data_IF_720450396026
#
_entry.id   IF_720450396026
#
_cell.length_a   1.000
_cell.length_b   1.000
_cell.length_c   1.000
_cell.angle_alpha   90.00
_cell.angle_beta   90.00
_cell.angle_gamma   90.00
#
_symmetry.space_group_name_H-M   'P 1'
#
loop_
_entity.id
_entity.type
_entity.pdbx_description
1 polymer ?
#
# COMPACT_ATOMS: atom_id res chain seq x y z
N UNK A 1 -0.07 -22.86 -3.67
CA UNK A 1 -1.26 -22.70 -3.47
C UNK A 1 -2.51 -22.98 -3.95
N UNK A 2 -2.32 -22.15 -5.05
CA UNK A 2 -3.90 -22.12 -5.96
C UNK A 2 -4.35 -23.71 -6.07
N UNK A 3 -3.21 -25.00 -6.68
CA UNK A 3 -3.98 -25.97 -6.91
C UNK A 3 -4.63 -26.47 -5.52
N UNK A 4 -3.97 -26.24 -4.51
CA UNK A 4 -4.81 -26.53 -3.09
C UNK A 4 -6.15 -25.79 -3.22
N UNK A 5 -6.36 -24.77 -3.08
CA UNK A 5 -7.31 -24.01 -3.25
C UNK A 5 -8.33 -24.38 -4.05
N UNK A 6 -7.98 -24.65 -5.22
CA UNK A 6 -8.78 -25.20 -6.75
C UNK A 6 -9.62 -26.62 -6.32
N UNK A 7 -8.65 -27.77 -5.99
CA UNK A 7 -9.02 -29.07 -5.16
C UNK A 7 -10.03 -29.14 -3.84
N UNK A 8 -9.53 -28.21 -3.26
CA UNK A 8 -10.42 -28.17 -2.11
C UNK A 8 -11.75 -27.47 -2.52
N UNK A 9 -12.20 -26.45 -3.20
CA UNK A 9 -13.19 -25.88 -3.94
C UNK A 9 -13.91 -26.91 -4.87
N UNK A 10 -12.79 -27.66 -5.84
CA UNK A 10 -14.00 -29.09 -6.41
C UNK A 10 -14.55 -29.76 -5.24
N UNK A 11 -13.59 -30.31 -4.32
CA UNK A 11 -14.45 -30.73 -3.25
C UNK A 11 -15.49 -30.58 -2.60
N UNK A 12 -15.65 -29.38 -1.88
CA UNK A 12 -16.25 -28.76 -1.38
C UNK A 12 -17.94 -28.53 -2.36
N UNK A 13 -17.67 -28.15 -3.35
CA UNK A 13 -18.82 -28.54 -4.42
C UNK A 13 -19.63 -29.47 -4.60
N UNK A 14 -18.87 -30.47 -4.38
CA UNK A 14 -19.10 -32.39 -4.62
C UNK A 14 -20.15 -32.47 -3.26
N UNK A 15 -19.37 -31.79 -1.54
CA UNK A 15 -20.17 -32.62 -0.54
C UNK A 15 -20.81 -31.81 -0.31
N UNK A 16 -20.90 -30.51 -0.44
CA UNK A 16 -21.87 -29.29 0.17
C UNK A 16 -21.74 -28.17 -0.90
N UNK A 17 -22.64 -28.21 -1.68
CA UNK A 17 -23.11 -27.41 -2.89
C UNK A 17 -23.38 -26.08 -2.07
N UNK A 18 -23.77 -25.92 -1.54
CA UNK A 18 -24.38 -24.42 -0.66
C UNK A 18 -23.07 -23.61 0.05
N UNK A 19 -21.81 -24.52 0.22
CA UNK A 19 -21.02 -23.85 0.77
C UNK A 19 -19.70 -23.19 -0.18
N UNK A 20 -19.75 -22.24 -0.71
CA UNK A 20 -18.76 -21.17 -1.18
C UNK A 20 -17.47 -21.43 -0.82
N UNK A 21 -16.38 -22.24 -1.11
CA UNK A 21 -15.05 -22.02 -0.78
C UNK A 21 -14.42 -21.04 -1.18
N UNK A 22 -13.75 -19.60 -0.89
CA UNK A 22 -12.84 -18.64 -1.12
C UNK A 22 -11.76 -19.32 -0.74
N UNK A 23 -11.03 -19.16 -1.80
CA UNK A 23 -9.64 -19.06 -1.98
C UNK A 23 -8.66 -18.67 -0.81
N UNK A 24 -9.12 -19.58 0.62
CA UNK A 24 -8.50 -18.68 1.79
C UNK A 24 -7.11 -19.34 1.89
N UNK A 25 -6.32 -20.43 1.80
CA UNK A 25 -5.48 -20.67 1.82
C UNK A 25 -4.34 -19.64 1.20
N UNK A 26 -4.44 -19.42 -0.41
CA UNK A 26 -4.05 -18.15 -1.68
C UNK A 26 -4.30 -16.66 -1.07
N UNK A 27 -5.19 -16.81 -0.42
CA UNK A 27 -5.41 -15.65 0.43
C UNK A 27 -4.46 -15.32 1.49
N UNK A 28 -4.21 -16.37 2.19
CA UNK A 28 -3.62 -16.26 3.41
C UNK A 28 -1.83 -16.29 2.84
N UNK A 29 -1.38 -17.31 2.15
CA UNK A 29 -0.20 -16.99 1.35
C UNK A 29 0.24 -15.80 0.60
N UNK A 30 -1.02 -15.35 0.10
CA UNK A 30 -0.43 -14.38 -0.87
C UNK A 30 -0.64 -12.90 0.25
N UNK A 31 -1.46 -13.00 1.38
CA UNK A 31 -1.10 -11.46 2.16
C UNK A 31 0.11 -11.71 2.70
N UNK A 32 0.60 -12.62 3.22
CA UNK A 32 2.27 -13.06 4.06
C UNK A 32 2.85 -12.66 3.13
N UNK A 33 3.22 -13.35 1.63
CA UNK A 33 4.01 -12.98 0.74
C UNK A 33 4.29 -11.21 0.60
N UNK A 34 3.33 -10.61 0.47
CA UNK A 34 3.08 -9.02 0.33
C UNK A 34 3.47 -8.56 1.81
N UNK A 35 3.45 -9.14 2.92
CA UNK A 35 4.08 -8.51 4.41
C UNK A 35 5.68 -8.91 4.33
N UNK A 36 6.13 -10.14 3.56
CA UNK A 36 7.59 -9.93 3.38
C UNK A 36 8.21 -8.74 2.49
N UNK A 37 7.52 -8.56 1.60
CA UNK A 37 7.58 -7.55 0.48
C UNK A 37 7.60 -5.99 1.10
N UNK A 38 6.49 -6.04 1.50
CA UNK A 38 6.77 -4.30 2.13
C UNK A 38 8.28 -4.20 3.47
N UNK A 39 8.31 -5.37 4.39
CA UNK A 39 9.44 -5.45 4.73
C UNK A 39 10.87 -5.69 4.23
N UNK A 40 10.89 -6.00 2.94
CA UNK A 40 11.84 -5.49 1.87
C UNK A 40 12.37 -3.89 1.61
N UNK A 41 11.22 -3.30 1.35
CA UNK A 41 11.09 -2.09 0.85
C UNK A 41 11.52 -1.27 2.00
N UNK A 42 10.76 -1.35 3.27
CA UNK A 42 11.11 -0.61 4.77
C UNK A 42 12.64 -0.93 5.34
N UNK A 43 13.20 -1.88 5.20
CA UNK A 43 14.62 -2.45 5.17
C UNK A 43 15.50 -1.85 4.55
N UNK A 44 15.08 -1.72 3.14
CA UNK A 44 16.24 -0.90 2.50
C UNK A 44 15.66 0.48 2.27
N UNK A 45 14.99 1.03 2.76
CA UNK A 45 15.58 2.53 3.54
C UNK A 45 15.73 3.08 4.51
N UNK A 46 15.70 1.86 5.76
CA UNK A 46 16.21 1.81 6.80
C UNK A 46 18.05 1.67 6.62
N UNK A 47 18.09 0.86 5.57
CA UNK A 47 19.59 0.89 5.56
C UNK A 47 20.33 1.58 4.17
N UNK A 48 19.35 2.50 4.09
CA UNK A 48 20.18 3.46 3.13
C UNK A 48 20.43 2.85 1.53
N UNK A 49 19.44 1.98 1.21
CA UNK A 49 20.44 0.78 -0.01
C UNK A 49 19.47 1.93 -1.32
N UNK A 50 18.59 2.77 -0.94
CA UNK A 50 18.02 3.44 -2.27
C UNK A 50 18.40 4.55 -2.35
N UNK A 51 18.78 4.82 -3.30
CA UNK A 51 19.44 6.41 -3.73
C UNK A 51 18.06 7.30 -4.03
N UNK A 52 18.13 8.89 -4.00
CA UNK A 52 16.79 9.34 -4.60
C UNK A 52 16.37 9.19 -6.08
N UNK A 53 17.35 9.01 -7.31
CA UNK A 53 16.63 8.68 -8.33
C UNK A 53 15.78 7.16 -8.69
N UNK A 54 16.10 6.49 -7.68
CA UNK A 54 15.45 5.19 -7.69
C UNK A 54 13.98 5.74 -7.01
N UNK A 55 13.60 6.27 -6.61
CA UNK A 55 12.69 6.26 -5.71
C UNK A 55 11.14 7.02 -6.57
N UNK A 56 11.35 6.85 -7.86
CA UNK A 56 10.16 6.85 -8.67
C UNK A 56 9.73 5.39 -9.11
N UNK A 57 10.26 4.45 -9.28
CA UNK A 57 10.08 3.35 -9.10
C UNK A 57 10.02 2.00 -7.97
N UNK A 58 10.92 3.01 -7.33
CA UNK A 58 10.55 1.86 -5.46
C UNK A 58 9.23 2.52 -4.90
N UNK A 59 8.58 3.60 -4.80
CA UNK A 59 7.26 4.21 -4.25
C UNK A 59 6.37 3.60 -5.48
N UNK A 60 6.18 3.81 -6.18
CA UNK A 60 5.03 2.97 -7.80
C UNK A 60 5.71 1.73 -7.34
N UNK A 61 6.11 0.84 -7.18
CA UNK A 61 5.75 -0.84 -6.87
C UNK A 61 5.89 -1.04 -5.71
N UNK A 62 5.91 -0.37 -4.64
CA UNK A 62 5.58 -0.01 -3.07
C UNK A 62 3.56 0.34 -3.25
N UNK A 63 3.13 1.17 -4.22
CA UNK A 63 1.78 1.43 -4.64
C UNK A 63 1.19 0.30 -4.52
N UNK A 64 1.56 0.32 -6.16
CA UNK A 64 0.64 -0.68 -6.93
C UNK A 64 1.02 -2.03 -6.74
N UNK A 65 1.55 -2.94 -6.51
CA UNK A 65 2.05 -4.02 -6.50
C UNK A 65 1.80 -4.77 -4.79
N UNK A 66 2.50 -3.76 -4.16
CA UNK A 66 2.39 -3.83 -2.70
C UNK A 66 1.13 -3.93 -1.54
N UNK A 67 1.05 -2.28 -1.13
CA UNK A 67 0.04 -1.88 -0.88
C UNK A 67 -1.58 -2.11 -1.10
N UNK A 68 -1.64 -1.68 -2.65
CA UNK A 68 -2.86 -2.06 -3.45
C UNK A 68 -3.40 -3.56 -3.55
N UNK A 69 -2.33 -4.29 -3.16
CA UNK A 69 -2.64 -5.84 -3.23
C UNK A 69 -2.90 -6.17 -1.90
N UNK A 70 -2.30 -5.69 -1.14
CA UNK A 70 -2.36 -5.88 0.54
C UNK A 70 -4.29 -5.58 1.00
N UNK A 71 -4.51 -3.90 0.52
CA UNK A 71 -5.59 -3.57 0.39
C UNK A 71 -7.10 -4.67 -0.32
N UNK A 72 -6.57 -5.36 -1.07
CA UNK A 72 -7.37 -6.00 -1.97
C UNK A 72 -7.81 -7.22 -1.39
N UNK A 73 -6.36 -8.01 -1.15
CA UNK A 73 -6.70 -9.49 -0.67
C UNK A 73 -7.34 -9.35 1.01
N UNK A 74 -7.25 -8.21 1.49
CA UNK A 74 -7.87 -7.80 2.91
C UNK A 74 -8.88 -7.84 2.70
N UNK A 75 -9.62 -6.73 1.67
CA UNK A 75 -11.27 -6.34 1.60
C UNK A 75 -12.09 -7.61 1.08
N UNK A 76 -11.47 -8.38 0.36
CA UNK A 76 -11.85 -9.79 0.20
C UNK A 76 -12.27 -10.84 0.84
N UNK A 77 -10.67 -11.09 1.86
CA UNK A 77 -11.61 -11.78 3.27
C UNK A 77 -12.28 -11.31 3.80
N UNK A 78 -12.17 -9.88 4.56
CA UNK A 78 -13.10 -9.23 5.14
C UNK A 78 -14.91 -8.86 4.79
N UNK A 79 -15.28 -8.98 3.49
CA UNK A 79 -16.56 -9.33 3.03
C UNK A 79 -16.59 -11.08 2.82
N UNK A 80 -15.68 -11.50 3.16
CA UNK A 80 -16.55 -13.29 3.64
C UNK A 80 -16.97 -12.90 4.84
N UNK A 81 -16.31 -12.43 6.03
CA UNK A 81 -16.76 -12.46 7.52
C UNK A 81 -17.77 -11.83 7.66
N UNK A 82 -18.27 -10.42 7.07
CA UNK A 82 -19.16 -9.98 7.15
C UNK A 82 -20.25 -11.14 6.57
N UNK A 83 -20.17 -11.55 5.78
CA UNK A 83 -21.13 -12.44 5.05
C UNK A 83 -21.67 -13.45 5.75
N UNK A 84 -20.37 -14.17 6.47
CA UNK A 84 -20.73 -15.33 7.35
C UNK A 84 -21.61 -15.10 8.58
N UNK A 85 -20.57 -13.46 8.81
CA UNK A 85 -21.63 -12.74 10.08
C UNK A 85 -23.25 -12.29 10.06
N UNK A 86 -23.30 -11.93 8.76
CA UNK A 86 -24.85 -11.51 8.25
C UNK A 86 -25.82 -12.99 8.40
N UNK A 87 -25.39 -13.93 7.75
CA UNK A 87 -25.64 -15.48 7.66
C UNK A 87 -26.46 -15.92 9.46
N UNK A 88 -25.22 -15.50 10.35
CA UNK A 88 -25.18 -16.18 11.44
C UNK A 88 -26.18 -15.76 12.57
N UNK A 89 -26.13 -14.40 12.34
CA UNK A 89 -27.33 -13.58 13.28
C UNK A 89 -28.85 -13.71 12.60
N UNK A 90 -28.86 -14.46 11.67
CA UNK A 90 -30.20 -15.15 11.57
C UNK A 90 -30.87 -16.06 11.85
N UNK A 91 -30.30 -17.08 12.63
CA UNK A 91 -30.75 -18.22 13.05
C UNK A 91 -30.85 -18.04 14.68
N UNK A 92 -32.48 -18.11 15.15
CA UNK A 92 -32.61 -17.76 16.48
C UNK A 92 -32.96 -19.26 16.86
N UNK A 93 -32.03 -19.33 17.77
CA UNK A 93 -32.32 -20.65 18.94
C UNK A 93 -32.71 -20.37 19.78
N UNK A 94 -33.66 -21.27 20.32
CA UNK A 94 -34.47 -21.41 21.95
C UNK A 94 -33.73 -21.74 22.71
N UNK A 95 -32.54 -22.30 23.08
CA UNK A 95 -31.76 -23.02 24.04
C UNK A 95 -31.12 -21.91 24.45
N UNK A 96 -30.38 -21.62 25.75
CA UNK A 96 -30.14 -20.47 26.57
C UNK A 96 -28.49 -20.95 26.17
N UNK A 97 -28.04 -22.37 26.43
CA UNK A 97 -26.48 -23.09 26.20
C UNK A 97 -26.15 -22.38 24.15
N UNK A 98 -26.79 -22.73 23.50
CA UNK A 98 -26.86 -22.76 22.34
C UNK A 98 -26.75 -21.00 21.99
N UNK A 99 -27.62 -20.00 22.63
CA UNK A 99 -27.37 -18.72 22.70
C UNK A 99 -26.24 -17.83 23.46
N UNK A 100 -25.69 -18.14 24.25
CA UNK A 100 -24.73 -18.07 25.15
C UNK A 100 -23.30 -17.96 24.22
N UNK A 101 -23.50 -19.26 23.23
CA UNK A 101 -22.32 -19.50 22.82
C UNK A 101 -22.28 -18.81 21.37
N UNK A 102 -23.66 -18.55 20.83
CA UNK A 102 -23.92 -17.66 19.74
C UNK A 102 -23.30 -16.12 20.19
N UNK A 103 -23.68 -15.51 21.06
CA UNK A 103 -23.33 -14.23 21.27
C UNK A 103 -21.59 -14.36 21.28
N UNK A 104 -21.22 -14.93 21.79
CA UNK A 104 -19.91 -14.76 21.97
C UNK A 104 -19.31 -15.11 20.52
N UNK A 105 -19.43 -15.59 19.68
CA UNK A 105 -19.37 -15.84 18.30
C UNK A 105 -19.62 -14.83 17.74
N UNK A 106 -20.60 -13.78 18.04
CA UNK A 106 -21.16 -12.60 16.96
C UNK A 106 -19.92 -11.74 17.60
N UNK A 107 -19.74 -11.31 18.55
CA UNK A 107 -18.98 -10.68 19.48
C UNK A 107 -17.59 -10.86 18.50
N UNK A 108 -17.25 -12.12 18.68
CA UNK A 108 -15.51 -12.20 18.97
C UNK A 108 -15.58 -11.76 16.56
N UNK A 109 -16.73 -12.08 15.66
CA UNK A 109 -16.82 -11.79 14.48
C UNK A 109 -16.47 -10.39 14.20
N UNK A 110 -18.00 -9.00 15.21
CA UNK A 110 -17.71 -7.83 14.97
C UNK A 110 -16.25 -7.74 15.04
N UNK A 111 -15.39 -7.82 15.94
CA UNK A 111 -14.37 -7.60 16.48
C UNK A 111 -13.20 -7.71 15.39
N UNK A 112 -13.14 -8.77 14.38
CA UNK A 112 -12.60 -9.17 13.16
C UNK A 112 -12.85 -8.90 12.44
N UNK A 113 -13.84 -8.03 12.06
CA UNK A 113 -14.83 -7.06 10.96
C UNK A 113 -13.88 -5.74 11.26
N UNK A 114 -14.55 -5.30 12.55
CA UNK A 114 -13.56 -3.50 12.93
C UNK A 114 -11.85 -3.93 12.55
N UNK A 115 -11.57 -4.63 13.10
CA UNK A 115 -9.61 -4.92 13.27
C UNK A 115 -9.49 -4.96 11.61
N UNK A 116 -9.81 -5.83 10.78
CA UNK A 116 -9.89 -6.06 9.64
C UNK A 116 -10.12 -4.68 8.58
N UNK A 117 -11.06 -3.88 9.02
CA UNK A 117 -11.53 -2.40 8.33
C UNK A 117 -9.99 -1.51 8.73
N UNK A 118 -9.78 -1.26 9.83
CA UNK A 118 -8.59 -0.94 10.26
C UNK A 118 -7.37 -0.76 9.17
N UNK A 119 -7.20 -2.51 9.72
CA UNK A 119 -5.99 -2.62 8.23
C UNK A 119 -6.13 -2.41 6.79
N UNK A 120 -7.14 -2.25 6.76
CA UNK A 120 -7.98 -1.91 5.08
C UNK A 120 -7.43 -0.41 5.22
N UNK A 121 -7.72 0.36 5.77
CA UNK A 121 -7.67 1.64 5.86
C UNK A 121 -6.31 2.20 5.81
N UNK A 122 -5.90 1.47 6.26
CA UNK A 122 -4.03 1.75 6.98
C UNK A 122 -3.48 1.44 5.94
N UNK A 123 -3.35 0.27 4.83
CA UNK A 123 -2.77 0.02 3.56
C UNK A 123 -3.35 1.01 2.52
N UNK A 124 -4.66 1.17 2.64
CA UNK A 124 -5.13 2.39 1.53
C UNK A 124 -4.20 3.37 1.64
N UNK A 125 -3.86 3.95 2.79
CA UNK A 125 -3.29 5.50 3.45
C UNK A 125 -1.82 4.97 3.14
N UNK A 126 -1.44 3.74 3.34
CA UNK A 126 0.10 3.47 2.98
C UNK A 126 0.24 3.64 1.16
N UNK A 127 -0.62 2.85 0.65
CA UNK A 127 -0.64 3.52 -1.02
C UNK A 127 -0.41 4.40 -1.27
N UNK A 128 -1.62 5.53 -0.86
CA UNK A 128 -1.64 7.18 -1.10
C UNK A 128 -0.47 7.61 -0.86
N UNK A 129 0.48 7.11 0.05
CA UNK A 129 0.97 7.91 0.45
C UNK A 129 2.82 7.44 -0.40
N UNK A 130 2.55 6.03 -0.67
CA UNK A 130 3.76 6.02 -2.25
C UNK A 130 3.53 6.59 -2.99
N UNK A 131 2.07 6.69 -3.61
CA UNK A 131 1.37 7.25 -4.88
C UNK A 131 1.96 9.24 -4.60
N UNK A 132 2.10 9.20 -3.36
CA UNK A 132 2.17 11.08 -3.25
C UNK A 132 4.03 10.90 -3.35
N UNK A 133 4.96 9.85 -3.11
CA UNK A 133 6.43 10.47 -3.26
C UNK A 133 6.37 9.61 -4.56
N UNK A 134 5.70 9.10 -4.85
CA UNK A 134 6.02 8.39 -6.56
C UNK A 134 5.98 9.76 -7.27
N UNK A 135 4.91 10.30 -7.23
CA UNK A 135 4.55 12.04 -7.52
C UNK A 135 5.57 13.06 -7.54
N UNK A 136 5.37 13.14 -6.82
CA UNK A 136 6.80 14.26 -6.04
C UNK A 136 8.21 14.07 -6.79
N UNK A 137 8.41 12.48 -6.76
CA UNK A 137 10.00 12.52 -7.17
C UNK A 137 9.93 12.20 -8.83
N UNK A 138 9.09 12.33 -9.52
CA UNK A 138 9.00 12.74 -10.66
C UNK A 138 8.90 14.39 -11.14
N UNK A 139 8.30 14.70 -10.09
CA UNK A 139 8.26 16.39 -9.89
C UNK A 139 10.01 17.19 -9.72
N UNK A 140 10.44 16.24 -8.92
CA UNK A 140 11.87 16.63 -8.55
C UNK A 140 12.67 16.51 -9.58
N UNK A 141 12.42 15.14 -10.27
CA UNK A 141 13.46 14.56 -11.50
C UNK A 141 12.98 15.65 -12.45
N UNK A 142 11.94 16.33 -12.70
CA UNK A 142 11.75 17.20 -13.80
C UNK A 142 12.41 18.67 -13.67
N UNK A 143 11.94 18.80 -12.93
CA UNK A 143 13.20 20.35 -11.83
C UNK A 143 14.45 20.18 -11.94
N UNK A 144 15.41 19.09 -12.18
CA UNK A 144 16.71 18.97 -12.35
C UNK A 144 16.96 18.95 -10.66
N UNK A 145 16.26 18.66 -9.88
CA UNK A 145 16.44 18.93 -8.22
C UNK A 145 16.87 16.89 -7.74
N UNK A 146 16.51 16.07 -8.91
CA UNK A 146 17.24 14.76 -8.68
C UNK A 146 18.03 14.55 -9.44
N UNK A 147 19.23 14.13 -9.45
CA UNK A 147 20.47 13.95 -10.49
C UNK A 147 20.75 12.22 -10.39
N UNK A 148 20.91 12.03 -11.81
CA UNK A 148 20.35 10.80 -12.29
C UNK A 148 22.22 10.03 -12.23
N UNK A 149 22.49 9.08 -12.21
CA UNK A 149 24.22 8.71 -12.62
C UNK A 149 24.36 8.69 -14.10
N UNK A 150 25.14 9.12 -14.15
CA UNK A 150 26.25 9.02 -16.05
C UNK A 150 26.23 7.99 -16.55
N UNK A 151 25.88 6.51 -15.88
CA UNK A 151 26.19 5.64 -16.76
C UNK A 151 25.21 4.33 -15.99
N UNK A 152 24.76 3.42 -16.48
CA UNK A 152 24.04 2.20 -15.88
C UNK A 152 22.53 2.46 -16.51
N UNK A 153 21.71 1.88 -17.04
CA UNK A 153 20.88 1.74 -17.59
C UNK A 153 19.63 1.57 -16.60
N UNK A 154 18.70 2.91 -16.53
CA UNK A 154 17.40 2.82 -15.29
C UNK A 154 16.74 1.26 -15.70
N UNK A 155 16.46 0.08 -16.77
CA UNK A 155 16.04 -0.41 -16.74
C UNK A 155 16.71 -1.87 -16.07
N UNK A 156 18.05 -1.40 -15.75
CA UNK A 156 19.16 -2.57 -15.03
C UNK A 156 18.98 -2.33 -13.53
N UNK A 157 19.12 -0.99 -13.18
CA UNK A 157 18.99 -0.55 -11.99
C UNK A 157 17.22 -1.21 -11.43
N UNK A 158 16.30 -0.90 -12.14
CA UNK A 158 15.27 -0.99 -11.46
C UNK A 158 15.03 -3.14 -11.56
N UNK A 159 15.08 -3.88 -12.69
CA UNK A 159 15.30 -5.13 -12.75
C UNK A 159 15.83 -5.63 -11.64
N UNK A 160 17.06 -4.88 -11.00
CA UNK A 160 18.28 -5.73 -10.41
C UNK A 160 17.61 -5.54 -8.62
N UNK A 161 16.65 -3.91 -8.71
CA UNK A 161 15.96 -3.72 -7.72
C UNK A 161 14.55 -4.79 -6.80
N UNK A 162 14.03 -5.26 -8.10
CA UNK A 162 13.22 -5.69 -8.03
C UNK A 162 13.40 -7.37 -8.11
N UNK A 163 14.34 -7.81 -8.33
CA UNK A 163 14.97 -9.14 -8.74
C UNK A 163 14.75 -10.26 -7.57
N UNK A 164 14.97 -9.74 -6.25
CA UNK A 164 13.98 -10.57 -5.27
C UNK A 164 12.41 -11.01 -5.13
N UNK A 165 11.63 -10.59 -6.22
CA UNK A 165 10.56 -10.92 -6.21
C UNK A 165 10.52 -11.38 -7.65
N UNK A 166 11.17 -11.76 -8.46
CA UNK A 166 11.21 -12.20 -9.90
C UNK A 166 10.72 -14.08 -9.54
N UNK A 167 10.76 -14.43 -8.76
CA UNK A 167 10.49 -16.08 -8.51
C UNK A 167 8.65 -16.04 -7.85
N UNK A 168 8.39 -14.92 -7.66
CA UNK A 168 7.08 -14.82 -7.21
C UNK A 168 5.85 -15.22 -8.78
N UNK A 169 4.79 -16.08 -8.52
CA UNK A 169 3.62 -16.12 -9.63
C UNK A 169 2.87 -15.22 -9.51
N UNK A 170 2.30 -14.78 -8.10
CA UNK A 170 1.57 -13.55 -7.45
C UNK A 170 2.27 -12.90 -6.53
N UNK A 171 2.04 -11.29 -6.61
CA UNK A 171 2.35 -11.14 -8.02
C UNK A 171 2.93 -11.00 -8.98
N UNK A 172 2.25 -11.01 -10.24
CA UNK A 172 3.61 -11.33 -10.97
C UNK A 172 4.49 -10.69 -11.21
N UNK A 173 6.19 -10.71 -11.67
CA UNK A 173 7.30 -10.19 -11.84
C UNK A 173 6.80 -8.47 -12.86
N UNK A 174 6.96 -7.67 -12.07
CA UNK A 174 7.23 -6.61 -13.25
C UNK A 174 8.44 -6.46 -13.81
N UNK A 175 8.53 -6.34 -15.13
CA UNK A 175 9.98 -5.60 -15.92
C UNK A 175 9.69 -4.59 -16.02
N UNK A 176 10.81 -3.80 -16.64
CA UNK A 176 11.01 -2.16 -16.64
C UNK A 176 10.11 -1.49 -17.62
N UNK A 177 9.90 -2.00 -18.71
CA UNK A 177 8.68 -1.93 -19.94
C UNK A 177 7.50 -1.44 -19.47
N UNK A 178 7.03 -2.88 -18.61
CA UNK A 178 5.44 -2.71 -17.95
C UNK A 178 5.63 -1.97 -16.85
N UNK A 179 6.94 -1.33 -15.85
CA UNK A 179 6.65 -0.30 -14.79
C UNK A 179 6.47 0.88 -15.57
N UNK A 180 7.03 1.11 -16.81
CA UNK A 180 6.63 2.56 -17.51
C UNK A 180 5.40 2.77 -18.16
N UNK A 181 5.14 1.48 -18.39
CA UNK A 181 3.64 1.75 -19.46
C UNK A 181 2.62 1.83 -18.11
N UNK A 182 2.42 0.90 -17.00
CA UNK A 182 1.45 1.18 -15.93
C UNK A 182 1.69 2.27 -15.26
N UNK A 183 2.85 2.22 -15.32
CA UNK A 183 3.19 3.78 -14.35
C UNK A 183 2.73 5.41 -15.11
N UNK A 184 2.57 5.29 -16.55
CA UNK A 184 2.05 6.22 -17.13
C UNK A 184 3.45 7.27 -16.42
N UNK A 185 4.71 7.45 -16.53
CA UNK A 185 5.38 8.40 -16.46
C UNK A 185 5.91 8.95 -17.36
N UNK A 186 6.09 8.65 -18.51
CA UNK A 186 6.06 9.35 -19.85
C UNK A 186 5.28 10.77 -19.75
N UNK A 187 3.65 10.24 -19.40
CA UNK A 187 2.82 10.97 -19.85
C UNK A 187 3.07 11.94 -18.69
N UNK A 188 3.18 11.85 -17.26
CA UNK A 188 3.52 12.51 -15.86
C UNK A 188 4.69 13.71 -16.16
N UNK A 189 5.95 13.31 -17.21
CA UNK A 189 7.08 13.81 -17.32
C UNK A 189 6.31 15.04 -18.54
N UNK A 190 5.56 14.80 -19.55
CA UNK A 190 4.85 15.60 -20.44
C UNK A 190 4.44 16.49 -19.86
N UNK A 191 3.19 16.59 -18.71
CA UNK A 191 2.71 17.39 -17.64
C UNK A 191 3.05 17.86 -17.07
N UNK A 192 4.80 17.98 -16.96
CA UNK A 192 5.38 18.27 -15.82
C UNK A 192 5.07 19.09 -14.35
N UNK A 193 6.45 19.65 -14.02
CA UNK A 193 6.65 19.14 -12.38
C UNK A 193 5.56 19.88 -11.53
N UNK A 194 5.15 20.72 -12.13
CA UNK A 194 4.14 21.79 -11.35
C UNK A 194 2.70 20.54 -10.93
N UNK A 195 2.33 20.03 -12.31
CA UNK A 195 0.97 18.98 -12.14
C UNK A 195 1.45 17.64 -11.12
N UNK A 196 2.47 17.60 -11.59
CA UNK A 196 2.88 16.37 -10.84
C UNK A 196 3.35 16.86 -8.84
N UNK A 197 3.91 18.04 -8.74
CA UNK A 197 3.75 18.29 -7.13
C UNK A 197 2.54 18.17 -6.87
N UNK A 198 1.56 19.09 -7.73
CA UNK A 198 0.21 19.38 -7.33
C UNK A 198 -0.82 17.90 -6.95
N UNK A 199 -0.59 17.32 -7.71
CA UNK A 199 -1.29 15.86 -7.54
C UNK A 199 -0.54 15.06 -6.75
N UNK A 200 0.46 15.20 -6.43
CA UNK A 200 1.72 14.48 -5.11
C UNK A 200 0.47 14.83 -3.93
N UNK A 201 0.41 16.53 -3.58
CA UNK A 201 0.26 16.76 -2.47
C UNK A 201 -1.33 16.37 -2.61
N UNK A 202 -1.97 16.39 -3.11
CA UNK A 202 -3.34 15.80 -2.96
C UNK A 202 -3.57 14.64 -3.02
N UNK A 203 -2.23 13.33 -3.29
CA UNK A 203 -2.47 12.34 -2.68
C UNK A 203 -2.11 12.01 -1.65
N UNK A 204 -1.32 13.08 -0.55
CA UNK A 204 -0.98 13.04 0.85
C UNK A 204 -1.73 13.39 1.54
N UNK A 205 -2.91 14.64 1.02
CA UNK A 205 -4.29 14.80 1.46
C UNK A 205 -5.00 13.45 1.88
N UNK A 206 -5.26 12.85 0.69
CA UNK A 206 -6.10 11.27 0.45
C UNK A 206 -5.29 10.41 1.78
N UNK A 207 -4.19 10.75 1.93
CA UNK A 207 -3.61 9.62 2.63
C UNK A 207 -3.74 9.71 4.17
N UNK A 208 -3.75 11.53 4.40
CA UNK A 208 -4.36 11.75 5.83
C UNK A 208 -5.59 11.98 6.02
N UNK A 209 -6.49 11.91 5.50
CA UNK A 209 -8.09 11.79 5.52
C UNK A 209 -8.21 10.45 6.18
N UNK A 210 -7.63 9.25 5.20
CA UNK A 210 -7.66 7.55 5.33
C UNK A 210 -7.42 7.98 7.26
N UNK A 211 -6.00 8.36 7.46
CA UNK A 211 -5.67 8.17 8.60
C UNK A 211 -6.37 8.89 9.63
N UNK A 212 -6.83 10.29 9.68
CA UNK A 212 -7.46 10.84 10.72
C UNK A 212 -9.20 10.16 11.02
N UNK A 213 -9.47 9.85 9.78
CA UNK A 213 -10.62 8.83 10.16
C UNK A 213 -10.81 7.32 10.57
N UNK A 214 -9.60 6.76 11.01
CA UNK A 214 -9.68 5.76 11.79
C UNK A 214 -9.68 5.46 13.22
N UNK A 215 -10.32 4.98 14.09
CA UNK A 215 -10.76 4.97 15.49
C UNK A 215 -9.79 3.72 16.22
N UNK A 216 -8.62 4.08 15.77
CA UNK A 216 -7.80 3.04 15.69
C UNK A 216 -7.24 2.52 17.51
N UNK A 217 -7.67 0.90 16.75
CA UNK A 217 -6.91 0.16 18.26
C UNK A 217 -5.40 0.74 18.28
N UNK A 218 -5.37 0.49 19.54
CA UNK A 218 -4.29 1.24 20.44
C UNK A 218 -2.60 0.82 19.49
N UNK A 219 -2.73 -0.10 19.07
CA UNK A 219 -1.56 -0.71 18.24
C UNK A 219 -1.15 -0.06 17.06
N UNK A 220 -2.12 0.94 16.58
CA UNK A 220 -1.77 1.43 14.73
C UNK A 220 -1.55 2.78 15.12
N UNK A 221 -2.06 3.18 16.20
CA UNK A 221 -2.54 4.84 16.84
C UNK A 221 -0.52 5.71 16.52
N UNK A 222 0.00 4.70 17.03
CA UNK A 222 1.51 5.98 16.73
C UNK A 222 1.78 5.94 15.11
N UNK A 223 2.29 4.79 14.66
CA UNK A 223 2.37 4.70 13.28
C UNK A 223 1.55 5.84 12.00
N UNK A 224 0.11 5.81 12.36
CA UNK A 224 -0.74 6.66 11.72
C UNK A 224 -0.76 7.85 12.21
N UNK A 225 -0.68 8.20 13.64
CA UNK A 225 -0.56 9.82 13.54
C UNK A 225 1.33 9.99 13.16
N UNK A 226 2.01 9.40 13.09
CA UNK A 226 3.11 9.73 12.32
C UNK A 226 3.22 9.84 11.03
N UNK A 227 2.53 8.86 10.39
CA UNK A 227 2.23 9.42 8.65
C UNK A 227 1.07 10.07 8.56
N UNK A 228 0.42 10.67 9.37
CA UNK A 228 -0.46 11.59 9.30
C UNK A 228 0.68 13.45 9.09
N UNK A 229 1.05 12.91 10.06
CA UNK A 229 2.60 14.13 10.26
C UNK A 229 3.30 14.35 8.87
N UNK A 230 3.63 13.58 8.24
CA UNK A 230 4.31 13.29 7.37
C UNK A 230 3.50 13.83 5.61
N UNK A 231 2.20 13.30 5.66
CA UNK A 231 1.43 14.21 5.15
C UNK A 231 1.26 14.95 5.04
N UNK A 232 0.95 15.56 5.96
CA UNK A 232 0.89 17.00 6.48
C UNK A 232 1.78 18.38 5.73
N UNK A 233 3.18 17.57 6.22
CA UNK A 233 3.81 18.48 5.70
C UNK A 233 4.41 18.57 4.84
N UNK A 234 4.43 17.05 4.09
CA UNK A 234 5.20 16.94 2.66
C UNK A 234 3.64 17.69 1.72
N UNK A 235 2.42 17.76 1.87
CA UNK A 235 1.31 18.32 1.31
C UNK A 235 1.60 19.99 0.82
N UNK A 236 2.20 20.26 2.14
CA UNK A 236 2.51 21.64 2.15
C UNK A 236 3.51 22.32 1.64
N UNK A 237 4.25 21.62 1.42
CA UNK A 237 6.21 21.63 0.95
C UNK A 237 5.80 21.49 -0.46
N UNK A 238 5.11 20.13 -1.17
CA UNK A 238 5.18 20.26 -2.15
C UNK A 238 4.18 21.34 -3.16
N UNK A 239 2.83 21.92 -2.37
CA UNK A 239 2.32 23.19 -2.69
C UNK A 239 3.46 24.15 -2.71
N UNK A 240 4.17 24.76 -1.59
CA UNK A 240 4.94 25.83 -2.08
C UNK A 240 5.63 25.45 -3.34
N UNK A 241 6.94 24.31 -2.99
CA UNK A 241 7.48 23.82 -4.38
C UNK A 241 6.28 24.35 -5.99
N UNK A 242 5.27 23.60 -6.14
CA UNK A 242 4.28 23.82 -7.08
C UNK A 242 4.05 25.30 -7.52
N UNK A 243 4.11 25.79 -6.21
CA UNK A 243 3.93 27.51 -6.71
C UNK A 243 4.90 28.82 -6.98
N UNK A 244 6.50 27.61 -7.52
CA UNK A 244 7.69 28.31 -7.60
C UNK A 244 8.55 29.04 -7.05
N UNK A 245 7.75 28.18 -5.43
CA UNK A 245 8.82 28.70 -4.22
C UNK A 245 10.15 27.60 -4.56
N UNK A 246 11.63 29.13 -3.82
CA UNK A 246 12.75 28.23 -4.74
C UNK A 246 12.82 27.93 -5.50
N UNK A 247 12.52 28.19 -6.61
CA UNK A 247 12.17 27.61 -8.29
C UNK A 247 13.88 28.17 -8.72
N UNK A 248 14.17 28.56 -8.40
CA UNK A 248 15.92 29.13 -8.99
C UNK A 248 16.60 28.47 -7.99
N UNK A 249 16.52 27.48 -7.20
CA UNK A 249 17.09 26.86 -6.47
C UNK A 249 17.60 25.77 -7.19
N UNK A 250 18.66 25.10 -7.40
CA UNK A 250 19.34 23.51 -7.82
C UNK A 250 19.67 22.86 -6.30
N UNK A 251 19.26 23.39 -5.09
CA UNK A 251 19.64 22.38 -4.22
C UNK A 251 18.05 21.47 -4.16
N UNK A 252 18.25 20.30 -4.06
CA UNK A 252 17.12 19.89 -3.90
C UNK A 252 16.53 19.66 -2.14
N UNK A 253 15.08 19.03 -1.62
CA UNK A 253 14.60 19.24 -0.95
C UNK A 253 15.31 18.80 0.33
N UNK A 254 15.94 18.64 1.81
CA UNK A 254 16.40 17.59 2.54
C UNK A 254 15.34 16.98 2.88
N UNK A 255 15.97 15.57 2.55
CA UNK A 255 14.51 14.02 3.46
C UNK A 255 15.22 13.78 4.53
N UNK A 256 14.27 13.78 5.57
CA UNK A 256 14.16 13.32 6.80
C UNK A 256 13.37 12.36 7.31
N UNK A 257 14.28 11.18 7.35
CA UNK A 257 13.56 9.98 7.60
C UNK A 257 13.69 9.72 9.25
N UNK A 258 14.23 10.48 10.16
CA UNK A 258 13.92 10.50 11.62
C UNK A 258 12.63 10.08 12.10
N UNK A 259 11.58 10.16 11.50
CA UNK A 259 9.97 10.16 12.07
C UNK A 259 10.01 8.42 11.27
N UNK A 260 10.13 8.00 10.26
CA UNK A 260 9.89 7.63 9.69
C UNK A 260 11.04 7.01 9.14
N UNK A 261 10.98 5.32 8.81
CA UNK A 261 12.12 4.41 7.97
C UNK A 261 11.54 5.39 6.37
N UNK A 262 10.18 4.56 5.84
CA UNK A 262 10.10 4.76 4.87
C UNK A 262 9.38 5.97 3.86
N UNK A 263 9.35 7.00 5.03
CA UNK A 263 8.40 7.94 4.89
C UNK A 263 9.17 9.46 5.13
N UNK A 264 10.07 9.76 4.63
CA UNK A 264 10.81 11.21 4.64
C UNK A 264 9.92 12.45 4.95
N UNK A 265 9.88 13.63 6.07
CA UNK A 265 9.48 14.71 5.80
C UNK A 265 10.51 15.21 4.62
N UNK A 266 9.87 15.95 3.90
CA UNK A 266 10.08 17.48 2.92
C UNK A 266 10.86 18.65 3.16
N UNK A 267 11.63 18.91 3.40
CA UNK A 267 12.33 20.27 3.84
C UNK A 267 12.58 21.22 3.25
N UNK A 268 12.55 22.33 2.46
CA UNK A 268 12.97 23.45 1.81
C UNK A 268 14.18 24.07 2.21
#
# INVERSE_FOLDING_TARGET
ADKVDGEFHAYLQRTDPTRHHVQTLCSFVLYHTLLVMREYFTLGFELNLFAPYEFTYVYWYASELVFKWLGNVLDRAQNFIVREYQHSSKDKSKNDRKRNFRLKKEAEMRKRIVLGQERIIYWQASQRMCEAFFKANIGLLITGKTRLPLGGGESIRFDHRMAAFSCLNTPPPIRYEQYREMSRIDALIRFGAEKCLKDAADAFDSARSHLEHLDVSASFQQEASTMAKVCKNNAVVLRLMASGHKSDSKAPPTLDFSCCSMYPLLKL
#
